data_IF_404623689545
#
_entry.id   IF_404623689545
#
_cell.length_a   1.000
_cell.length_b   1.000
_cell.length_c   1.000
_cell.angle_alpha   90.00
_cell.angle_beta   90.00
_cell.angle_gamma   90.00
#
_symmetry.space_group_name_H-M   'P 1'
#
loop_
_entity.id
_entity.type
_entity.pdbx_description
1 polymer ?
#
# COMPACT_ATOMS: atom_id res chain seq x y z
N UNK A 1 9.29 -14.51 20.37
CA UNK A 1 9.47 -13.81 19.15
C UNK A 1 8.39 -13.44 17.47
N UNK A 2 8.61 -12.76 17.19
CA UNK A 2 7.44 -12.73 15.98
C UNK A 2 7.82 -13.10 14.69
N UNK A 3 7.33 -13.97 13.95
CA UNK A 3 7.42 -14.64 12.67
C UNK A 3 6.58 -13.15 11.31
N UNK A 4 7.86 -12.48 10.58
CA UNK A 4 7.37 -12.50 9.67
C UNK A 4 7.50 -12.83 8.47
N UNK A 5 6.82 -13.26 7.77
CA UNK A 5 6.62 -14.36 6.31
C UNK A 5 6.10 -13.29 5.22
N UNK A 6 7.36 -13.55 4.10
CA UNK A 6 6.96 -12.72 2.34
C UNK A 6 6.43 -13.87 1.58
N UNK A 7 5.82 -13.20 0.50
CA UNK A 7 5.64 -13.89 -0.40
C UNK A 7 6.37 -13.61 -1.47
N UNK A 8 5.78 -12.58 -2.42
CA UNK A 8 7.10 -12.45 -3.84
C UNK A 8 8.45 -12.20 -3.92
N UNK A 9 9.02 -11.80 -3.07
CA UNK A 9 10.65 -11.72 -2.33
C UNK A 9 11.17 -13.01 -2.25
N UNK A 10 10.57 -14.21 -1.89
CA UNK A 10 10.87 -15.51 -2.13
C UNK A 10 11.34 -16.29 -3.62
N UNK A 11 10.35 -15.94 -4.25
CA UNK A 11 10.57 -15.78 -5.69
C UNK A 11 11.64 -15.42 -6.69
N UNK A 12 12.28 -14.38 -6.09
CA UNK A 12 13.64 -13.35 -6.49
C UNK A 12 14.59 -13.82 -6.44
N UNK A 13 15.68 -13.60 -7.54
CA UNK A 13 17.02 -13.94 -7.29
C UNK A 13 18.04 -14.39 -6.26
N UNK A 14 19.07 -15.10 -6.13
CA UNK A 14 19.49 -14.86 -4.51
C UNK A 14 20.09 -13.24 -3.90
N UNK A 15 20.16 -12.65 -5.09
CA UNK A 15 20.97 -11.05 -4.76
C UNK A 15 19.80 -10.48 -4.93
N UNK A 16 18.78 -10.26 -5.42
CA UNK A 16 17.71 -9.25 -5.12
C UNK A 16 16.53 -9.72 -3.89
N UNK A 17 16.49 -11.30 -3.74
CA UNK A 17 16.00 -11.35 -2.76
C UNK A 17 16.32 -10.44 -1.62
N UNK A 18 18.12 -10.67 -1.26
CA UNK A 18 18.82 -10.43 -0.22
C UNK A 18 18.38 -8.92 -0.01
N UNK A 19 18.46 -7.93 -1.20
CA UNK A 19 18.11 -6.13 -1.12
C UNK A 19 17.13 -6.12 -0.53
N UNK A 20 16.07 -6.79 -0.99
CA UNK A 20 14.34 -6.87 -0.93
C UNK A 20 14.09 -7.07 0.79
N UNK A 21 15.01 -8.53 0.86
CA UNK A 21 14.74 -8.72 2.65
C UNK A 21 15.49 -7.33 3.46
N UNK A 22 16.37 -6.89 3.38
CA UNK A 22 17.04 -6.14 3.61
C UNK A 22 16.01 -4.84 3.69
N UNK A 23 15.77 -4.47 2.51
CA UNK A 23 14.12 -3.32 2.63
C UNK A 23 13.22 -2.98 3.62
N UNK A 24 12.71 -4.93 3.45
CA UNK A 24 11.80 -5.09 4.37
C UNK A 24 12.16 -5.43 6.39
N UNK A 25 13.54 -5.38 6.12
CA UNK A 25 13.35 -5.05 7.69
C UNK A 25 13.38 -3.38 7.89
N UNK A 26 14.48 -2.89 7.21
CA UNK A 26 14.57 -1.49 7.58
C UNK A 26 13.02 -0.87 7.93
N UNK A 27 11.75 -1.22 6.76
CA UNK A 27 11.07 -0.98 6.89
C UNK A 27 10.20 -1.38 8.25
N UNK A 28 10.21 -2.07 8.67
CA UNK A 28 9.77 -3.05 10.19
C UNK A 28 10.24 -2.50 11.39
N UNK A 29 11.70 -1.96 10.89
CA UNK A 29 12.36 -1.30 11.98
C UNK A 29 11.57 -0.03 12.15
N UNK A 30 11.48 0.55 11.13
CA UNK A 30 10.50 1.96 11.02
C UNK A 30 9.20 2.34 11.80
N UNK A 31 8.84 1.09 11.17
CA UNK A 31 7.69 0.73 11.43
C UNK A 31 6.82 0.37 13.11
N UNK A 32 8.05 -0.40 14.06
CA UNK A 32 7.63 -0.73 15.01
C UNK A 32 8.40 -0.09 16.40
N UNK A 33 9.36 0.81 15.67
CA UNK A 33 10.70 1.45 16.84
C UNK A 33 11.59 0.68 17.58
N UNK A 34 11.62 -1.03 16.58
CA UNK A 34 12.26 -1.88 17.83
C UNK A 34 13.52 -2.18 16.52
N UNK A 35 14.38 -1.89 16.85
CA UNK A 35 16.17 -2.12 16.25
C UNK A 35 16.64 -4.29 15.81
N UNK A 36 15.59 -4.76 16.84
CA UNK A 36 16.32 -5.89 16.81
C UNK A 36 15.41 -6.98 16.23
N UNK A 37 15.48 -6.58 14.58
CA UNK A 37 14.72 -7.48 13.43
C UNK A 37 15.55 -8.25 12.83
N UNK A 38 15.80 -9.18 12.94
CA UNK A 38 17.06 -10.23 11.57
C UNK A 38 15.95 -10.57 10.72
N UNK A 39 17.09 -11.61 9.94
CA UNK A 39 16.68 -12.47 8.62
C UNK A 39 17.16 -13.83 9.18
N UNK A 40 16.35 -14.89 8.95
CA UNK A 40 16.85 -16.09 8.98
C UNK A 40 15.82 -17.00 8.01
N UNK A 41 16.50 -18.17 8.05
CA UNK A 41 15.96 -19.37 7.21
C UNK A 41 14.30 -19.09 6.16
N UNK A 42 14.83 -18.09 4.95
CA UNK A 42 13.59 -17.40 4.55
C UNK A 42 12.40 -17.04 4.97
N UNK A 43 12.62 -16.15 6.71
CA UNK A 43 11.66 -15.51 7.00
C UNK A 43 12.20 -14.16 7.94
N UNK A 44 12.01 -13.39 8.26
CA UNK A 44 12.13 -12.32 9.49
C UNK A 44 11.38 -12.74 10.42
N UNK A 45 12.34 -11.99 11.66
CA UNK A 45 12.13 -12.26 13.08
C UNK A 45 12.22 -11.24 13.59
N UNK A 46 11.26 -10.53 14.88
CA UNK A 46 11.11 -9.53 15.60
C UNK A 46 11.46 -9.87 16.74
N UNK A 47 12.53 -9.23 17.82
CA UNK A 47 12.28 -9.46 19.46
C UNK A 47 11.00 -8.58 19.67
N UNK A 48 10.07 -9.27 19.71
CA UNK A 48 8.56 -8.82 20.54
C UNK A 48 7.96 -10.02 20.32
N UNK A 49 7.19 -10.02 21.73
CA UNK A 49 6.48 -10.81 22.01
C UNK A 49 4.78 -10.18 22.06
N UNK A 50 4.47 -9.26 21.72
CA UNK A 50 3.18 -8.47 21.33
C UNK A 50 2.63 -8.58 20.31
N UNK A 51 1.28 -9.07 20.69
CA UNK A 51 0.22 -9.41 19.58
C UNK A 51 0.28 -8.24 18.34
N UNK A 52 -0.10 -6.90 19.42
CA UNK A 52 -0.37 -5.69 19.13
C UNK A 52 0.73 -5.19 17.82
N UNK A 53 2.32 -5.34 18.46
CA UNK A 53 3.46 -5.28 17.11
C UNK A 53 3.48 -6.58 15.76
N UNK A 54 2.83 -7.45 16.28
CA UNK A 54 2.75 -8.38 15.22
C UNK A 54 1.46 -8.25 13.85
N UNK A 55 0.57 -7.42 14.54
CA UNK A 55 -0.71 -6.37 13.98
C UNK A 55 -0.47 -5.58 13.33
N UNK A 56 1.20 -4.62 13.84
CA UNK A 56 1.68 -3.58 13.29
C UNK A 56 2.44 -4.00 11.96
N UNK A 57 2.92 -4.92 12.35
CA UNK A 57 4.41 -5.58 11.40
C UNK A 57 3.23 -6.31 10.21
N UNK A 58 2.37 -6.39 10.42
CA UNK A 58 1.63 -6.76 9.11
C UNK A 58 1.20 -6.17 7.90
N UNK A 59 1.32 -4.59 8.62
CA UNK A 59 0.96 -3.58 7.89
C UNK A 59 1.66 -2.98 7.19
N UNK A 60 2.93 -3.57 7.30
CA UNK A 60 4.18 -3.24 6.30
C UNK A 60 4.01 -3.55 5.18
N UNK A 61 4.51 -3.19 3.92
CA UNK A 61 4.13 -3.55 2.70
C UNK A 61 5.59 -4.67 2.74
N UNK A 62 4.90 -5.99 1.94
CA UNK A 62 5.66 -6.67 1.69
C UNK A 62 5.92 -8.28 2.60
N UNK A 63 5.17 -7.96 3.68
CA UNK A 63 4.62 -8.30 4.87
C UNK A 63 3.44 -9.49 4.45
N UNK A 64 3.88 -11.10 3.85
CA UNK A 64 2.63 -11.80 3.75
C UNK A 64 1.46 -12.27 4.91
N UNK A 65 2.20 -12.29 6.06
CA UNK A 65 1.93 -12.62 7.51
C UNK A 65 2.75 -12.53 8.77
N UNK A 66 2.15 -12.61 9.73
CA UNK A 66 2.75 -12.58 11.03
C UNK A 66 2.56 -13.09 11.84
N UNK A 67 2.96 -14.33 12.49
CA UNK A 67 2.90 -14.59 14.12
C UNK A 67 3.35 -14.34 15.30
N UNK A 68 2.94 -14.08 16.12
CA UNK A 68 3.91 -14.29 18.05
C UNK A 68 3.71 -15.63 18.11
N UNK A 69 5.14 -16.39 18.21
CA UNK A 69 5.81 -17.50 18.40
C UNK A 69 6.71 -17.64 19.87
N UNK A 70 6.52 -18.48 20.20
CA UNK A 70 7.72 -19.28 21.57
C UNK A 70 8.40 -19.88 20.10
N UNK A 71 9.92 -19.45 20.85
CA UNK A 71 10.76 -20.30 20.48
C UNK A 71 11.49 -21.30 21.52
N UNK A 72 12.16 -22.43 20.58
CA UNK A 72 12.64 -23.38 21.58
C UNK A 72 13.78 -24.21 20.56
N UNK A 73 15.05 -24.83 20.67
CA UNK A 73 15.26 -25.68 20.22
C UNK A 73 14.85 -26.75 19.17
N UNK A 74 15.60 -27.12 17.95
CA UNK A 74 15.04 -28.31 17.22
C UNK A 74 15.36 -29.55 17.98
N UNK A 75 15.26 -29.73 18.89
CA UNK A 75 15.69 -31.64 19.45
C UNK A 75 13.90 -31.84 19.50
N UNK A 76 13.24 -32.76 19.18
CA UNK A 76 11.74 -33.81 19.22
C UNK A 76 11.24 -33.38 20.44
N UNK A 77 11.99 -33.66 21.41
CA UNK A 77 11.75 -33.73 22.76
C UNK A 77 11.09 -32.37 23.47
N UNK A 78 12.35 -31.62 23.16
CA UNK A 78 12.17 -30.27 23.23
C UNK A 78 10.76 -29.01 22.83
N UNK A 79 10.81 -29.79 21.43
CA UNK A 79 9.60 -29.14 20.85
C UNK A 79 8.19 -29.77 21.19
N UNK A 80 8.40 -30.86 21.77
CA UNK A 80 6.81 -31.87 21.99
C UNK A 80 6.89 -31.07 23.56
N UNK A 81 7.75 -30.98 24.60
CA UNK A 81 7.17 -30.11 25.51
C UNK A 81 7.11 -29.00 25.58
N UNK A 82 7.78 -28.38 25.12
CA UNK A 82 7.35 -26.35 25.13
C UNK A 82 5.69 -26.65 23.93
N UNK A 83 5.42 -27.18 23.37
CA UNK A 83 4.29 -27.40 22.43
C UNK A 83 3.29 -27.87 22.73
N UNK A 84 3.38 -29.08 24.26
CA UNK A 84 2.48 -28.92 25.14
C UNK A 84 1.73 -28.13 26.06
N UNK A 85 2.80 -27.75 26.51
CA UNK A 85 2.74 -26.72 27.47
C UNK A 85 1.95 -25.19 27.14
N UNK A 86 2.34 -24.71 25.58
CA UNK A 86 1.49 -24.02 24.86
C UNK A 86 0.26 -23.90 24.32
N UNK A 87 -0.01 -25.42 24.31
CA UNK A 87 -1.04 -25.85 23.92
C UNK A 87 -2.26 -26.07 25.48
N UNK A 88 -1.59 -26.74 26.47
CA UNK A 88 -2.66 -26.52 27.55
C UNK A 88 -2.92 -25.06 28.08
N UNK A 89 -2.43 -24.21 27.37
CA UNK A 89 -2.59 -22.81 28.17
C UNK A 89 -3.80 -22.27 27.02
N UNK A 90 -3.95 -22.47 25.90
CA UNK A 90 -4.99 -22.48 24.77
C UNK A 90 -6.53 -23.13 24.38
N UNK A 91 -5.70 -24.67 24.35
CA UNK A 91 -7.24 -25.73 24.53
C UNK A 91 -7.80 -25.58 25.47
N UNK A 92 -9.15 -25.86 25.46
CA UNK A 92 -9.84 -25.98 26.91
C UNK A 92 -10.64 -27.53 26.91
N UNK A 93 -11.16 -27.86 27.92
CA UNK A 93 -11.80 -29.06 27.69
C UNK A 93 -13.35 -28.68 26.97
N UNK A 94 -13.11 -29.70 26.10
CA UNK A 94 -14.23 -29.83 24.74
C UNK A 94 -14.13 -29.11 23.50
N UNK A 95 -13.05 -28.58 23.38
CA UNK A 95 -12.51 -28.01 22.10
C UNK A 95 -11.89 -28.96 21.07
N UNK A 96 -12.43 -28.75 19.75
CA UNK A 96 -11.17 -29.40 19.06
C UNK A 96 -9.92 -28.90 18.83
N UNK A 97 -9.28 -29.19 18.27
CA UNK A 97 -7.85 -29.01 17.57
C UNK A 97 -7.09 -29.73 16.10
N UNK A 98 -6.12 -29.02 15.92
CA UNK A 98 -5.00 -29.92 15.01
C UNK A 98 -3.74 -28.93 15.41
N UNK A 99 -2.81 -30.27 14.53
CA UNK A 99 -1.22 -30.04 15.27
C UNK A 99 -0.99 -29.35 13.03
N UNK A 100 -0.53 -28.49 12.87
CA UNK A 100 0.13 -28.08 11.72
C UNK A 100 1.84 -28.19 11.92
N UNK A 101 2.09 -28.78 11.40
CA UNK A 101 3.85 -29.37 11.60
C UNK A 101 4.39 -28.76 9.99
N UNK A 102 5.58 -28.08 10.37
CA UNK A 102 6.76 -27.78 8.83
C UNK A 102 7.76 -27.95 9.51
N UNK A 103 8.77 -28.74 8.39
CA UNK A 103 10.17 -28.20 9.08
C UNK A 103 10.75 -28.28 7.61
N UNK A 104 11.91 -27.39 7.92
CA UNK A 104 12.91 -27.38 7.02
C UNK A 104 14.87 -27.09 7.45
N UNK A 105 15.38 -27.86 6.98
CA UNK A 105 16.99 -28.67 7.41
C UNK A 105 16.39 -29.84 7.40
N UNK A 106 17.67 -30.39 7.93
CA UNK A 106 18.44 -31.71 8.17
C UNK A 106 18.10 -32.50 9.60
N UNK A 107 16.81 -32.99 10.01
CA UNK A 107 16.90 -33.54 11.28
C UNK A 107 16.24 -35.17 11.26
N UNK A 108 16.40 -35.83 12.37
CA UNK A 108 16.21 -37.48 12.61
C UNK A 108 14.86 -37.38 12.49
N UNK A 109 13.60 -36.81 12.40
CA UNK A 109 12.07 -36.83 12.35
C UNK A 109 11.93 -36.15 11.35
N UNK A 110 10.28 -36.52 11.00
CA UNK A 110 9.72 -35.91 9.75
C UNK A 110 8.90 -34.82 10.75
N UNK A 111 7.99 -34.17 9.69
CA UNK A 111 7.20 -33.15 10.28
C UNK A 111 5.46 -33.72 10.74
N UNK A 112 5.35 -34.89 9.54
CA UNK A 112 4.38 -36.21 10.35
C UNK A 112 4.73 -36.39 11.70
N UNK A 113 5.56 -36.90 11.97
CA UNK A 113 6.48 -37.44 13.57
C UNK A 113 6.05 -36.21 14.52
N UNK A 114 6.32 -34.89 14.33
CA UNK A 114 5.99 -34.10 15.44
C UNK A 114 4.78 -33.82 15.37
N UNK A 115 3.80 -34.11 14.37
CA UNK A 115 2.34 -33.45 14.25
C UNK A 115 1.74 -34.83 15.37
N UNK A 116 2.12 -36.44 15.03
CA UNK A 116 1.34 -37.05 15.37
C UNK A 116 1.98 -37.44 16.70
N UNK A 117 2.77 -37.11 17.56
CA UNK A 117 3.57 -36.92 18.58
C UNK A 117 3.13 -36.17 19.69
N UNK A 118 3.11 -34.72 19.12
CA UNK A 118 2.40 -33.55 19.87
C UNK A 118 0.77 -33.49 20.05
N UNK A 119 0.60 -34.04 19.12
CA UNK A 119 -1.07 -34.70 18.53
C UNK A 119 -1.35 -35.52 20.17
N UNK A 120 -1.07 -36.99 20.43
CA UNK A 120 -1.42 -37.35 20.97
C UNK A 120 -0.83 -36.88 22.79
N UNK A 121 0.12 -36.12 22.82
CA UNK A 121 0.73 -35.72 24.40
C UNK A 121 -0.60 -34.49 24.55
N UNK A 122 -1.14 -33.93 23.61
CA UNK A 122 -2.20 -33.00 23.55
C UNK A 122 -3.29 -33.23 24.17
N UNK A 123 -3.77 -34.35 23.61
CA UNK A 123 -5.16 -35.05 24.34
C UNK A 123 -4.87 -35.86 25.29
N UNK A 124 -3.98 -36.25 25.31
CA UNK A 124 -3.78 -37.16 27.04
C UNK A 124 -3.51 -35.91 28.30
N UNK A 125 -3.42 -34.83 27.57
CA UNK A 125 -2.63 -33.51 28.48
C UNK A 125 -4.11 -32.59 28.78
N UNK A 126 -4.80 -32.32 28.10
CA UNK A 126 -6.00 -31.88 27.65
C UNK A 126 -7.43 -32.35 27.69
N UNK A 127 -7.46 -33.19 27.28
CA UNK A 127 -8.95 -34.54 27.15
C UNK A 127 -9.41 -33.59 25.30
N UNK A 128 -8.70 -33.05 24.91
CA UNK A 128 -9.10 -32.73 23.35
C UNK A 128 -9.48 -33.73 22.45
N UNK A 129 -10.06 -33.55 21.42
CA UNK A 129 -10.54 -34.08 20.27
C UNK A 129 -9.87 -33.60 19.22
N UNK A 130 -8.96 -34.13 18.77
CA UNK A 130 -8.54 -33.52 17.38
C UNK A 130 -9.63 -34.41 15.97
N UNK A 131 -9.71 -32.95 15.02
CA UNK A 131 -10.58 -32.78 14.18
C UNK A 131 -9.69 -31.60 13.01
N UNK A 132 -8.52 -31.94 11.87
CA UNK A 132 -8.01 -31.90 11.08
C UNK A 132 -8.55 -30.86 9.85
N UNK A 133 -9.94 -31.14 9.76
CA UNK A 133 -10.63 -30.37 9.30
C UNK A 133 -10.94 -28.82 9.44
N UNK A 134 -11.75 -28.80 10.56
CA UNK A 134 -12.51 -27.48 11.11
C UNK A 134 -12.02 -27.62 12.62
N UNK A 135 -11.12 -27.57 12.92
CA UNK A 135 -10.46 -27.33 14.64
C UNK A 135 -11.11 -26.25 14.91
N UNK A 136 -11.05 -25.79 16.48
CA UNK A 136 -11.48 -24.77 17.35
C UNK A 136 -10.03 -23.89 17.30
N UNK A 137 -9.08 -24.95 17.54
CA UNK A 137 -7.48 -24.25 17.43
C UNK A 137 -6.53 -25.27 16.77
N UNK A 138 -5.67 -24.36 16.55
CA UNK A 138 -5.09 -24.64 15.55
C UNK A 138 -3.34 -24.59 16.39
N UNK A 139 -2.46 -25.32 16.56
CA UNK A 139 -1.24 -25.25 17.15
C UNK A 139 -0.24 -25.74 15.78
N UNK A 140 0.29 -24.54 15.50
CA UNK A 140 1.77 -24.86 14.58
C UNK A 140 2.52 -24.78 14.98
N UNK A 141 3.54 -25.46 13.96
CA UNK A 141 5.16 -25.87 14.99
C UNK A 141 6.21 -25.84 13.24
N UNK A 142 6.72 -24.74 13.68
CA UNK A 142 8.04 -24.54 12.14
C UNK A 142 9.12 -24.20 13.10
N UNK A 143 9.60 -26.03 12.15
CA UNK A 143 11.65 -26.02 12.52
C UNK A 143 12.29 -25.10 11.44
N UNK A 144 13.16 -24.54 11.96
CA UNK A 144 13.67 -23.70 10.90
C UNK A 144 15.43 -24.11 11.28
N UNK A 145 16.20 -25.14 11.08
CA UNK A 145 17.31 -25.42 10.96
C UNK A 145 17.37 -25.89 12.41
N UNK A 146 18.30 -25.02 13.28
CA UNK A 146 18.20 -25.05 14.70
C UNK A 146 17.35 -24.58 15.67
N UNK A 147 16.25 -23.72 15.19
CA UNK A 147 15.32 -23.63 16.50
C UNK A 147 13.74 -23.89 15.62
N UNK A 148 12.91 -24.31 16.34
CA UNK A 148 11.55 -24.48 16.13
C UNK A 148 10.65 -23.18 16.77
N UNK A 149 9.66 -23.05 15.94
CA UNK A 149 8.78 -21.82 16.73
C UNK A 149 7.27 -22.19 16.97
N UNK A 150 6.85 -22.24 17.87
CA UNK A 150 5.35 -22.53 18.24
C UNK A 150 4.31 -21.29 18.46
N UNK A 151 3.53 -21.80 17.45
CA UNK A 151 2.07 -20.32 17.49
C UNK A 151 0.99 -20.85 17.35
N UNK A 152 -0.18 -20.20 17.54
CA UNK A 152 -1.28 -20.61 16.96
C UNK A 152 -2.51 -19.98 16.10
N UNK A 153 -2.04 -18.79 16.09
CA UNK A 153 -2.90 -17.69 15.24
C UNK A 153 -1.81 -16.88 14.53
N UNK A 154 -2.00 -16.88 12.93
CA UNK A 154 -1.63 -16.30 11.87
C UNK A 154 -2.35 -15.40 11.04
N UNK A 155 -2.03 -13.96 11.69
CA UNK A 155 -2.26 -12.71 11.50
C UNK A 155 -1.71 -12.28 9.62
N UNK A 156 -3.02 -12.07 8.76
CA UNK A 156 -2.67 -11.74 7.60
C UNK A 156 -1.75 -10.64 7.03
N UNK A 157 -0.80 -11.07 6.30
CA UNK A 157 -0.48 -9.02 5.58
C UNK A 157 -0.67 -8.74 4.55
N UNK A 158 -0.45 -7.15 4.67
CA UNK A 158 -0.97 -6.19 3.51
C UNK A 158 -0.54 -7.13 2.18
N UNK A 159 0.92 -7.81 2.25
CA UNK A 159 1.40 -8.48 0.79
C UNK A 159 2.01 -7.40 0.30
N UNK A 160 2.80 -7.41 -1.09
CA UNK A 160 3.42 -6.80 -1.92
C UNK A 160 5.01 -7.13 -2.09
N UNK A 161 5.29 -5.88 -2.36
CA UNK A 161 6.88 -5.51 -2.44
C UNK A 161 7.02 -4.23 -1.17
N UNK A 162 8.25 -4.87 -0.39
CA UNK A 162 9.16 -3.67 0.68
C UNK A 162 9.45 -2.10 -0.16
N UNK A 163 7.99 -1.14 0.58
CA UNK A 163 8.14 -0.21 0.03
C UNK A 163 9.75 0.42 -0.16
N UNK A 164 9.69 1.20 -1.72
CA UNK A 164 10.99 1.90 -1.98
C UNK A 164 12.48 0.49 -2.31
N UNK A 165 11.25 -0.31 -2.77
CA UNK A 165 12.37 -1.15 -3.77
C UNK A 165 12.11 -1.07 -5.38
N UNK A 166 10.99 -0.10 -5.86
CA UNK A 166 10.27 -0.05 -7.03
C UNK A 166 10.82 1.54 -7.40
N UNK A 167 11.61 2.21 -6.86
CA UNK A 167 11.73 3.63 -6.83
C UNK A 167 11.14 4.64 -6.81
N UNK A 168 10.72 5.77 -7.39
CA UNK A 168 9.63 6.84 -6.83
C UNK A 168 9.29 7.17 -7.87
N UNK A 169 7.50 7.89 -7.57
CA UNK A 169 6.61 8.17 -8.50
C UNK A 169 5.79 9.23 -8.09
N UNK A 170 5.45 10.09 -8.70
CA UNK A 170 4.72 11.48 -8.12
C UNK A 170 3.38 10.92 -8.34
N UNK A 171 2.56 10.69 -7.06
CA UNK A 171 1.61 10.75 -7.06
C UNK A 171 0.39 12.09 -7.50
N UNK A 172 -0.58 11.75 -7.95
CA UNK A 172 -1.37 13.10 -8.11
C UNK A 172 -2.50 12.83 -7.35
N UNK A 173 -2.45 13.61 -6.06
CA UNK A 173 -3.69 13.42 -5.27
C UNK A 173 -4.50 14.42 -5.50
N UNK A 174 -5.69 14.22 -5.65
CA UNK A 174 -6.93 15.67 -5.59
C UNK A 174 -7.70 14.58 -4.17
N UNK A 175 -8.99 16.00 -3.45
CA UNK A 175 -9.21 15.65 -2.30
C UNK A 175 -10.76 14.33 -2.54
N UNK A 176 -10.63 13.43 -3.74
CA UNK A 176 -11.03 12.47 -3.92
C UNK A 176 -10.76 11.41 -3.46
N UNK A 177 -11.40 10.14 -3.52
CA UNK A 177 -11.52 8.89 -3.08
C UNK A 177 -10.77 8.15 -3.77
N UNK A 178 -10.50 8.33 -5.18
CA UNK A 178 -9.65 7.54 -5.68
C UNK A 178 -8.22 7.55 -6.22
N UNK A 179 -7.66 9.01 -5.96
CA UNK A 179 -6.10 9.19 -6.26
C UNK A 179 -5.55 9.01 -4.80
N UNK A 180 -5.96 8.29 -3.40
CA UNK A 180 -5.02 8.09 -2.37
C UNK A 180 -5.06 6.64 -2.43
N UNK A 181 -6.36 6.07 -2.99
CA UNK A 181 -6.27 4.29 -3.25
C UNK A 181 -5.13 3.81 -4.33
N UNK A 182 -5.23 4.73 -5.16
CA UNK A 182 -4.47 4.38 -6.63
C UNK A 182 -2.45 4.61 -5.81
N UNK A 183 -2.48 6.05 -5.40
CA UNK A 183 -1.18 6.22 -4.79
C UNK A 183 -0.93 4.77 -3.91
N UNK A 184 -1.52 4.05 -3.13
CA UNK A 184 -1.60 3.09 -1.90
C UNK A 184 -1.34 2.07 -2.69
N UNK A 185 -2.03 1.78 -3.87
CA UNK A 185 -1.70 0.24 -4.52
C UNK A 185 -0.36 0.42 -5.44
N UNK A 186 0.19 1.49 -5.62
CA UNK A 186 1.32 1.50 -5.97
C UNK A 186 2.45 1.66 -5.10
N UNK A 187 2.28 2.05 -3.79
CA UNK A 187 3.01 2.35 -2.59
C UNK A 187 3.35 0.39 -2.06
N UNK A 188 2.07 -0.07 -2.34
CA UNK A 188 1.98 -1.88 -2.24
C UNK A 188 2.74 -2.70 -3.33
N UNK A 189 2.98 -1.87 -4.46
CA UNK A 189 4.12 -2.31 -4.98
C UNK A 189 5.38 -2.09 -4.68
N UNK A 190 5.58 -1.43 -3.83
CA UNK A 190 6.95 -1.20 -3.85
C UNK A 190 7.63 0.45 -4.02
N UNK A 191 6.60 0.80 -4.83
CA UNK A 191 6.81 2.30 -4.86
C UNK A 191 7.06 3.25 -4.02
N UNK A 192 8.00 4.05 -3.68
CA UNK A 192 7.84 5.68 -3.00
C UNK A 192 7.64 6.16 -3.74
N UNK A 193 6.51 7.63 -2.59
CA UNK A 193 5.87 8.46 -3.62
C UNK A 193 6.08 9.83 -3.08
N UNK A 194 5.79 10.37 -3.78
CA UNK A 194 6.40 12.29 -3.61
C UNK A 194 4.60 12.32 -3.75
N UNK A 195 3.61 13.24 -3.11
CA UNK A 195 2.71 14.13 -3.09
C UNK A 195 2.49 14.78 -4.07
N UNK A 196 1.64 15.23 -5.11
CA UNK A 196 1.31 16.47 -5.98
C UNK A 196 -0.33 16.91 -5.66
N UNK A 197 -0.54 17.78 -5.05
CA UNK A 197 -2.00 18.48 -4.82
C UNK A 197 -1.42 19.36 -5.76
N UNK A 198 -2.47 19.85 -6.31
CA UNK A 198 -2.88 21.30 -6.99
C UNK A 198 -3.90 22.00 -6.10
N UNK A 199 -3.93 23.53 -5.63
CA UNK A 199 -4.59 24.01 -4.95
C UNK A 199 -5.23 24.78 -5.91
N UNK A 200 -6.61 24.54 -6.04
CA UNK A 200 -6.67 25.87 -6.83
C UNK A 200 -8.01 27.07 -6.21
N UNK A 201 -7.88 26.95 -5.24
CA UNK A 201 -7.65 28.46 -4.12
C UNK A 201 -7.36 29.45 -5.09
N UNK A 202 -8.13 30.78 -5.03
CA UNK A 202 -9.51 31.10 -4.47
C UNK A 202 -11.06 30.27 -4.88
N UNK A 203 -10.34 29.48 -5.90
CA UNK A 203 -12.35 29.41 -6.73
C UNK A 203 -12.98 28.21 -6.12
N UNK A 204 -12.32 27.67 -5.11
CA UNK A 204 -12.84 26.52 -4.49
C UNK A 204 -12.66 27.03 -2.92
N UNK A 205 -13.65 26.03 -2.13
CA UNK A 205 -13.01 26.19 -0.52
C UNK A 205 -11.93 25.14 -0.02
N UNK A 206 -11.32 25.98 0.80
CA UNK A 206 -9.77 26.06 1.05
C UNK A 206 -10.33 24.18 2.46
N UNK A 207 -11.31 23.71 2.15
CA UNK A 207 -11.53 22.52 3.02
C UNK A 207 -11.00 21.25 1.68
N UNK A 208 -11.14 21.34 0.50
CA UNK A 208 -10.47 20.52 -0.23
C UNK A 208 -8.94 20.52 -0.51
N UNK A 209 -8.26 22.10 0.25
CA UNK A 209 -6.65 21.23 0.52
C UNK A 209 -6.63 20.69 1.84
N UNK A 210 -7.30 20.96 2.60
CA UNK A 210 -7.29 20.01 4.12
C UNK A 210 -7.62 18.75 3.53
N UNK A 211 -8.79 18.39 3.21
CA UNK A 211 -9.16 17.08 2.53
C UNK A 211 -7.91 16.08 2.22
N UNK A 212 -7.01 16.73 0.59
CA UNK A 212 -6.42 16.06 0.52
C UNK A 212 -5.35 16.09 1.30
N UNK A 213 -4.59 16.94 2.20
CA UNK A 213 -3.63 16.65 2.71
C UNK A 213 -3.72 15.34 3.68
N UNK A 214 -5.24 15.28 4.27
CA UNK A 214 -5.33 14.16 5.10
C UNK A 214 -5.40 13.05 4.71
N UNK A 215 -5.63 13.13 3.60
CA UNK A 215 -6.04 11.92 2.58
C UNK A 215 -4.15 11.21 2.30
N UNK A 216 -3.77 12.41 2.25
CA UNK A 216 -1.93 11.85 1.60
C UNK A 216 -1.43 11.47 3.57
N UNK A 217 -1.96 12.65 4.60
CA UNK A 217 -1.45 11.63 6.26
C UNK A 217 -2.12 10.25 6.69
N UNK A 218 -2.86 9.40 6.06
CA UNK A 218 -3.03 8.52 5.94
C UNK A 218 -2.25 7.35 5.43
N UNK A 219 -2.17 8.17 4.20
CA UNK A 219 -0.88 7.15 3.10
C UNK A 219 0.39 7.21 3.90
N UNK A 220 0.79 8.41 4.95
CA UNK A 220 2.36 8.30 5.55
C UNK A 220 2.10 7.32 6.50
N UNK A 221 0.97 6.98 7.18
CA UNK A 221 0.92 5.56 7.96
C UNK A 221 1.12 4.89 7.41
N UNK A 222 0.12 3.90 6.06
CA UNK A 222 1.34 3.30 5.44
C UNK A 222 2.38 3.38 5.37
N UNK A 223 2.78 4.36 4.75
CA UNK A 223 4.90 4.15 4.72
C UNK A 223 5.46 4.31 5.91
N UNK A 224 4.53 4.56 7.12
CA UNK A 224 5.29 4.47 8.12
C UNK A 224 6.65 5.56 8.05
N UNK A 225 6.35 6.52 7.94
CA UNK A 225 6.79 8.09 7.60
C UNK A 225 6.19 9.39 6.66
N UNK A 226 6.79 10.49 7.02
CA UNK A 226 6.56 11.55 6.23
C UNK A 226 6.30 10.96 4.56
N UNK A 227 5.41 11.39 3.85
CA UNK A 227 5.49 12.37 2.80
C UNK A 227 5.44 13.43 2.13
N UNK A 228 6.72 13.64 1.48
CA UNK A 228 7.23 14.60 0.82
C UNK A 228 5.83 15.39 -0.11
N UNK A 229 5.24 16.25 -0.10
CA UNK A 229 4.30 16.76 -0.47
C UNK A 229 4.53 18.18 -1.21
N UNK A 230 3.96 18.48 -2.49
CA UNK A 230 4.12 19.85 -3.29
C UNK A 230 2.59 19.78 -3.27
N UNK A 231 2.57 21.18 -3.03
CA UNK A 231 1.14 21.53 -3.08
C UNK A 231 1.13 23.21 -3.72
N UNK A 232 0.63 22.96 -5.01
CA UNK A 232 1.31 24.14 -5.97
C UNK A 232 -0.43 24.87 -6.26
N UNK A 233 -0.22 26.12 -6.26
CA UNK A 233 -1.41 27.42 -6.43
C UNK A 233 -1.98 27.13 -8.03
N UNK A 234 -2.60 26.48 -8.38
CA UNK A 234 -3.62 26.06 -9.65
C UNK A 234 -4.69 26.65 -10.20
N UNK A 235 -5.09 28.04 -8.81
CA UNK A 235 -5.88 28.81 -9.23
C UNK A 235 -6.34 29.48 -10.89
N UNK A 236 -5.19 30.07 -10.84
CA UNK A 236 -4.47 30.98 -12.11
C UNK A 236 -4.75 30.31 -12.91
N UNK A 237 -4.22 29.07 -13.36
CA UNK A 237 -3.95 28.26 -14.45
C UNK A 237 -4.84 27.40 -14.81
N UNK A 238 -6.35 27.67 -13.75
CA UNK A 238 -7.54 27.18 -13.89
C UNK A 238 -8.26 28.14 -14.66
N UNK A 239 -8.40 29.54 -13.69
CA UNK A 239 -9.19 30.75 -15.08
C UNK A 239 -9.12 30.64 -16.22
N UNK A 240 -7.32 30.39 -16.70
CA UNK A 240 -7.34 30.66 -18.15
C UNK A 240 -7.66 29.69 -18.75
N UNK A 241 -7.60 28.58 -18.54
CA UNK A 241 -8.07 27.02 -18.62
C UNK A 241 -9.85 27.45 -19.09
N UNK A 242 -10.39 28.04 -18.23
CA UNK A 242 -11.94 28.85 -18.12
C UNK A 242 -12.66 29.00 -18.92
N UNK A 243 -11.42 30.23 -19.87
CA UNK A 243 -11.67 31.23 -20.58
C UNK A 243 -11.33 30.85 -22.22
N UNK A 244 -11.24 29.48 -22.34
CA UNK A 244 -10.85 28.87 -23.74
C UNK A 244 -12.11 28.77 -24.35
N UNK A 245 -12.31 29.13 -25.65
CA UNK A 245 -13.55 28.94 -26.70
C UNK A 245 -13.92 28.10 -26.59
N UNK A 246 -13.43 26.90 -26.78
CA UNK A 246 -13.80 25.34 -26.76
C UNK A 246 -13.94 25.04 -25.36
N UNK A 247 -15.19 25.76 -24.77
CA UNK A 247 -15.63 24.85 -23.12
C UNK A 247 -15.89 23.60 -22.55
N UNK A 248 -16.32 22.95 -23.74
CA UNK A 248 -16.13 21.45 -23.60
C UNK A 248 -15.24 20.55 -23.30
N UNK A 249 -13.86 21.10 -23.80
CA UNK A 249 -13.01 20.70 -23.48
C UNK A 249 -11.82 21.14 -22.08
N UNK A 250 -12.89 21.98 -21.16
CA UNK A 250 -12.15 22.07 -19.91
C UNK A 250 -11.55 21.18 -18.92
N UNK A 251 -12.28 19.84 -18.97
CA UNK A 251 -11.81 18.92 -18.19
C UNK A 251 -10.70 18.56 -18.65
N UNK A 252 -10.52 18.42 -19.95
CA UNK A 252 -9.48 17.67 -21.20
C UNK A 252 -8.23 18.32 -20.65
N UNK A 253 -8.30 19.43 -20.82
CA UNK A 253 -6.93 20.56 -20.81
C UNK A 253 -6.63 20.86 -19.18
N UNK A 254 -7.94 20.67 -18.79
CA UNK A 254 -7.43 20.65 -16.86
C UNK A 254 -6.44 19.58 -16.68
N UNK A 255 -6.97 18.27 -17.18
CA UNK A 255 -6.04 17.23 -16.83
C UNK A 255 -4.60 16.95 -17.47
N UNK A 256 -4.48 17.79 -18.51
CA UNK A 256 -2.99 17.94 -19.67
C UNK A 256 -2.35 19.22 -18.69
N UNK A 257 -3.06 19.49 -17.62
CA UNK A 257 -2.03 20.75 -17.24
C UNK A 257 -2.29 20.49 -15.87
N UNK A 258 -2.29 19.28 -15.18
CA UNK A 258 -2.13 18.28 -14.19
C UNK A 258 -0.74 17.29 -14.72
N UNK A 259 -0.88 16.51 -15.89
CA UNK A 259 -0.04 15.83 -16.23
C UNK A 259 1.93 16.70 -16.07
N UNK A 260 1.26 17.90 -16.72
CA UNK A 260 2.95 18.84 -16.97
C UNK A 260 3.13 18.73 -15.16
N UNK A 261 2.23 19.38 -14.76
CA UNK A 261 2.73 19.54 -13.74
C UNK A 261 3.61 18.20 -12.58
N UNK A 262 3.08 17.54 -12.87
CA UNK A 262 3.40 16.46 -12.43
C UNK A 262 4.44 16.03 -12.84
N UNK A 263 5.13 16.12 -14.09
CA UNK A 263 6.14 15.71 -14.79
C UNK A 263 7.51 17.31 -14.13
N UNK A 264 7.04 18.59 -14.11
CA UNK A 264 7.62 19.43 -13.29
C UNK A 264 8.05 19.13 -11.92
N UNK A 265 7.10 18.40 -11.20
CA UNK A 265 7.83 17.32 -9.79
C UNK A 265 8.49 16.18 -9.93
N UNK A 266 8.72 15.35 -11.08
CA UNK A 266 9.35 13.98 -11.03
C UNK A 266 10.18 14.96 -11.49
N UNK A 267 10.77 15.36 -12.64
CA UNK A 267 12.14 15.70 -13.10
C UNK A 267 12.86 16.70 -11.79
N UNK A 268 12.09 17.26 -10.65
CA UNK A 268 12.91 17.70 -9.56
C UNK A 268 12.92 17.00 -8.56
N UNK A 269 12.36 15.93 -8.33
CA UNK A 269 12.25 14.46 -7.73
C UNK A 269 13.17 13.56 -8.17
N UNK A 270 13.80 13.22 -9.55
CA UNK A 270 14.11 11.87 -9.96
C UNK A 270 12.88 11.17 -9.94
N UNK A 271 11.71 11.13 -10.32
CA UNK A 271 10.93 10.14 -10.19
C UNK A 271 10.72 9.98 -11.57
N UNK A 272 10.34 8.97 -12.05
CA UNK A 272 10.09 7.81 -13.11
C UNK A 272 8.61 7.43 -13.37
N UNK A 273 7.87 8.23 -12.86
CA UNK A 273 6.39 7.98 -13.41
C UNK A 273 5.35 8.59 -12.65
N UNK A 274 4.67 8.98 -13.23
CA UNK A 274 3.28 9.28 -12.44
C UNK A 274 1.86 8.58 -12.12
N UNK A 275 1.16 8.47 -11.12
CA UNK A 275 0.28 7.77 -10.26
C UNK A 275 -1.11 8.73 -10.60
N UNK A 276 -1.89 8.07 -11.06
CA UNK A 276 -3.36 9.09 -11.22
C UNK A 276 -4.23 7.61 -10.94
N UNK A 277 -5.73 8.14 -10.00
CA UNK A 277 -6.57 7.57 -9.27
C UNK A 277 -7.91 7.42 -10.52
N UNK A 278 -7.31 7.40 -12.32
CA UNK A 278 -8.53 7.49 -12.71
C UNK A 278 -9.00 5.60 -13.57
N UNK A 279 -10.49 5.78 -13.25
CA UNK A 279 -10.96 4.51 -14.03
C UNK A 279 -11.98 4.79 -15.17
N UNK A 280 -12.11 3.94 -16.28
CA UNK A 280 -12.11 4.17 -17.75
C UNK A 280 -13.70 4.23 -17.18
N UNK A 281 -14.08 5.55 -18.04
CA UNK A 281 -15.69 5.76 -18.06
C UNK A 281 -16.31 6.55 -17.26
N UNK A 282 -15.86 6.29 -16.10
CA UNK A 282 -16.35 7.22 -14.35
C UNK A 282 -16.31 8.46 -14.68
N UNK A 283 -16.12 9.05 -15.91
CA UNK A 283 -16.06 10.60 -15.81
C UNK A 283 -15.57 10.57 -17.12
N UNK A 284 -16.62 11.92 -17.75
CA UNK A 284 -16.46 12.16 -18.78
C UNK A 284 -14.80 12.55 -19.71
N UNK A 285 -13.81 12.82 -18.78
CA UNK A 285 -12.60 13.10 -19.20
C UNK A 285 -11.39 11.58 -19.02
N UNK A 286 -12.08 10.53 -18.59
CA UNK A 286 -12.13 9.47 -18.31
C UNK A 286 -12.37 8.33 -19.77
N UNK A 287 -12.73 8.46 -20.65
CA UNK A 287 -13.21 7.94 -21.41
C UNK A 287 -11.55 7.63 -23.05
N UNK A 288 -11.82 6.24 -23.46
CA UNK A 288 -10.53 6.12 -24.38
C UNK A 288 -10.06 7.31 -25.05
N UNK A 289 -10.81 7.84 -25.87
CA UNK A 289 -10.52 9.27 -26.63
C UNK A 289 -9.78 9.99 -25.69
N UNK A 290 -10.48 10.57 -24.93
CA UNK A 290 -9.88 11.47 -24.05
C UNK A 290 -8.82 11.38 -23.37
N UNK A 291 -8.41 10.04 -22.71
CA UNK A 291 -7.53 9.52 -22.17
C UNK A 291 -5.97 9.45 -23.08
N UNK A 292 -6.20 8.90 -24.24
CA UNK A 292 -5.33 9.41 -26.06
C UNK A 292 -5.07 10.20 -26.17
N UNK A 293 -6.20 11.51 -25.53
CA UNK A 293 -5.52 12.91 -26.08
C UNK A 293 -4.65 13.58 -25.28
N UNK A 294 -5.31 13.25 -23.98
CA UNK A 294 -4.36 13.99 -22.78
C UNK A 294 -3.24 13.15 -22.42
N UNK A 295 -2.87 11.89 -22.59
CA UNK A 295 -1.35 11.68 -22.26
C UNK A 295 -0.49 11.71 -23.51
N UNK A 296 -0.82 12.78 -24.25
CA UNK A 296 0.07 12.97 -25.80
C UNK A 296 0.74 14.46 -24.94
N UNK A 297 0.43 14.71 -23.95
CA UNK A 297 1.05 15.82 -23.56
C UNK A 297 2.82 15.69 -23.27
N UNK A 298 3.08 14.73 -22.42
CA UNK A 298 3.98 14.07 -21.72
C UNK A 298 4.69 13.18 -22.29
N UNK A 299 6.05 13.07 -22.31
CA UNK A 299 6.59 11.43 -22.38
C UNK A 299 7.01 11.08 -20.94
N UNK A 300 6.22 10.56 -20.35
CA UNK A 300 6.80 9.80 -18.70
C UNK A 300 5.46 9.24 -18.83
N UNK A 301 5.75 7.57 -18.03
CA UNK A 301 4.94 6.60 -17.69
C UNK A 301 3.89 6.81 -16.77
N UNK A 302 2.97 6.64 -17.01
CA UNK A 302 1.71 7.05 -15.96
C UNK A 302 1.20 5.98 -15.92
N UNK A 303 0.51 5.14 -14.52
CA UNK A 303 0.38 4.48 -13.57
C UNK A 303 -0.84 4.70 -13.37
N UNK A 304 -2.00 3.87 -13.80
CA UNK A 304 -3.59 3.88 -13.60
C UNK A 304 -3.91 2.48 -12.46
N UNK A 305 -3.56 2.65 -11.80
CA UNK A 305 -4.14 1.36 -10.55
C UNK A 305 -5.36 1.06 -10.52
N UNK A 306 -6.30 1.97 -11.47
CA UNK A 306 -7.92 1.84 -10.73
C UNK A 306 -8.31 1.69 -12.32
N UNK A 307 -7.70 1.24 -13.23
CA UNK A 307 -8.25 1.91 -14.55
C UNK A 307 -9.69 0.78 -14.94
N UNK A 308 -9.40 -0.68 -14.38
CA UNK A 308 -10.27 -1.70 -14.69
C UNK A 308 -11.01 -1.68 -13.42
N UNK A 309 -10.83 -0.65 -12.52
CA UNK A 309 -11.86 -1.01 -11.23
C UNK A 309 -13.25 -0.12 -11.06
N UNK A 310 -14.34 -0.70 -10.70
CA UNK A 310 -15.62 -0.13 -10.50
C UNK A 310 -15.61 0.88 -9.02
N UNK A 311 -16.50 1.92 -9.26
CA UNK A 311 -17.00 2.68 -7.81
C UNK A 311 -16.80 1.64 -6.50
N UNK A 312 -17.24 0.46 -6.44
CA UNK A 312 -17.70 -0.29 -5.22
C UNK A 312 -16.28 -0.75 -4.87
N UNK A 313 -15.60 -1.67 -5.76
CA UNK A 313 -13.93 -2.16 -5.30
C UNK A 313 -13.30 -0.80 -5.18
N UNK A 314 -13.19 0.06 -5.35
CA UNK A 314 -12.47 1.43 -5.05
C UNK A 314 -12.87 2.05 -3.68
N UNK A 315 -14.28 1.73 -3.45
CA UNK A 315 -14.79 2.31 -1.92
C UNK A 315 -14.33 1.25 -0.92
N UNK A 316 -14.74 -0.02 -1.41
CA UNK A 316 -14.00 -1.00 -0.51
C UNK A 316 -12.82 -0.97 -0.27
N UNK A 317 -11.68 -0.60 -0.84
CA UNK A 317 -10.25 -0.08 -1.11
C UNK A 317 -10.20 0.97 0.39
N UNK A 318 -10.87 1.65 -0.06
CA UNK A 318 -10.79 3.59 0.24
C UNK A 318 -10.98 2.91 2.20
N UNK A 319 -11.92 2.16 2.03
CA UNK A 319 -12.42 1.77 3.65
C UNK A 319 -11.28 1.03 4.27
N UNK A 320 -10.74 0.30 3.92
CA UNK A 320 -9.53 -0.75 4.00
C UNK A 320 -8.44 0.51 4.49
N UNK A 321 -8.45 0.66 3.99
CA UNK A 321 -7.00 1.95 3.93
C UNK A 321 -6.92 3.02 4.30
N UNK A 322 -8.42 3.42 4.63
CA UNK A 322 -8.76 4.16 6.68
C UNK A 322 -8.81 5.64 5.49
N UNK A 323 -8.95 5.81 4.29
CA UNK A 323 -9.10 7.15 3.18
C UNK A 323 -10.63 7.27 3.15
N UNK A 324 -11.64 6.88 3.02
CA UNK A 324 -12.50 6.84 3.06
C UNK A 324 -13.39 7.67 3.37
N UNK A 325 -13.52 7.93 5.04
CA UNK A 325 -14.19 8.99 5.83
C UNK A 325 -13.48 10.62 5.58
N UNK A 326 -12.54 10.37 5.55
CA UNK A 326 -11.57 11.63 4.81
C UNK A 326 -12.36 12.18 3.57
N UNK A 327 -12.61 11.88 2.39
CA UNK A 327 -12.86 11.43 1.09
C UNK A 327 -14.20 12.30 0.99
N UNK A 328 -14.77 11.67 1.96
CA UNK A 328 -16.59 11.79 1.86
C UNK A 328 -16.61 12.94 2.26
N UNK A 329 -16.08 13.93 3.32
CA UNK A 329 -16.23 15.00 3.85
C UNK A 329 -16.44 16.45 3.07
N UNK A 330 -17.90 16.97 3.47
CA UNK A 330 -18.41 17.66 1.84
C UNK A 330 -17.01 18.76 1.76
N UNK A 331 -16.74 18.40 0.31
CA UNK A 331 -15.97 20.41 -0.08
C UNK A 331 -15.93 19.67 -1.68
N UNK A 332 -15.53 20.68 -2.75
CA UNK A 332 -15.77 20.94 -3.93
C UNK A 332 -14.33 21.07 -4.35
N UNK A 333 -14.08 19.74 -5.12
CA UNK A 333 -12.54 19.46 -6.11
C UNK A 333 -12.70 20.25 -6.86
N UNK A 334 -13.59 20.83 -7.74
CA UNK A 334 -13.43 21.73 -8.77
C UNK A 334 -14.76 22.63 -9.07
N UNK A 335 -14.62 23.47 -9.51
CA UNK A 335 -15.88 24.05 -10.58
C UNK A 335 -16.74 23.99 -10.98
N UNK A 336 -16.82 22.28 -11.16
CA UNK A 336 -17.88 21.65 -11.52
C UNK A 336 -17.05 21.30 -13.48
N UNK A 337 -17.81 20.24 -13.78
CA UNK A 337 -17.66 19.91 -15.63
C UNK A 337 -18.23 21.16 -16.05
N UNK A 338 -17.52 21.60 -17.58
CA UNK A 338 -18.57 22.28 -18.01
C UNK A 338 -20.19 21.77 -18.76
N UNK A 339 -20.98 22.29 -18.80
CA UNK A 339 -22.22 21.92 -19.89
C UNK A 339 -21.76 20.76 -21.10
N UNK A 340 -22.33 19.38 -20.91
CA UNK A 340 -21.53 18.85 -22.21
C UNK A 340 -20.72 18.54 -22.27
N UNK A 341 -19.80 18.51 -21.24
CA UNK A 341 -18.14 17.88 -21.41
C UNK A 341 -17.76 17.15 -22.72
N UNK A 342 -16.94 17.02 -23.24
CA UNK A 342 -16.37 16.00 -24.35
C UNK A 342 -15.84 15.10 -23.95
N UNK A 343 -16.14 14.41 -24.52
CA UNK A 343 -16.16 12.67 -24.62
C UNK A 343 -15.40 12.25 -25.57
N UNK A 344 -14.96 12.73 -26.47
CA UNK A 344 -14.03 12.24 -27.71
C UNK A 344 -13.36 13.25 -28.13
N UNK A 345 -12.68 13.58 -27.69
CA UNK A 345 -11.59 14.98 -28.00
C UNK A 345 -10.62 14.09 -29.01
N UNK A 346 -10.21 14.67 -29.78
CA UNK A 346 -8.86 14.47 -30.83
C UNK A 346 -8.19 15.15 -30.22
N UNK A 347 -6.73 14.63 -30.23
CA UNK A 347 -5.26 15.51 -29.99
C UNK A 347 -5.47 16.62 -30.69
N UNK A 348 -5.73 16.64 -31.89
CA UNK A 348 -5.43 17.79 -32.62
C UNK A 348 -6.54 19.00 -32.28
N UNK A 349 -7.60 18.57 -32.01
CA UNK A 349 -8.76 19.52 -31.55
C UNK A 349 -8.23 19.95 -30.03
N UNK A 350 -7.74 19.13 -29.28
CA UNK A 350 -7.26 19.14 -27.66
C UNK A 350 -5.53 20.15 -28.33
N UNK A 351 -5.21 19.94 -28.82
CA UNK A 351 -3.78 20.74 -29.04
C UNK A 351 -4.13 21.94 -29.36
N UNK A 352 -4.68 22.54 -30.43
CA UNK A 352 -5.44 23.56 -30.97
C UNK A 352 -5.97 24.38 -30.07
N UNK A 353 -6.70 24.11 -28.97
CA UNK A 353 -7.31 24.69 -28.16
C UNK A 353 -6.39 25.22 -26.88
N UNK A 354 -5.24 24.92 -26.69
CA UNK A 354 -3.82 25.05 -26.22
C UNK A 354 -3.09 26.06 -26.50
N UNK A 355 -3.41 26.57 -27.79
CA UNK A 355 -2.43 26.90 -28.74
C UNK A 355 -2.79 28.96 -28.16
N UNK A 356 -1.66 29.34 -27.79
CA UNK A 356 -2.03 30.86 -26.95
C UNK A 356 -1.63 30.67 -25.91
N UNK A 357 -2.34 29.45 -24.98
CA UNK A 357 -2.30 29.71 -23.37
C UNK A 357 -0.59 29.95 -22.88
N UNK A 358 0.27 29.72 -23.64
CA UNK A 358 1.41 29.14 -22.74
C UNK A 358 1.30 28.38 -21.55
N UNK A 359 1.02 27.04 -21.54
CA UNK A 359 0.52 26.60 -20.50
C UNK A 359 1.89 25.65 -19.60
N UNK A 360 2.76 25.39 -20.88
CA UNK A 360 4.42 24.77 -20.30
C UNK A 360 4.56 26.22 -19.34
N UNK A 361 5.25 26.76 -19.40
CA UNK A 361 5.50 28.03 -18.98
C UNK A 361 4.75 28.61 -17.28
N UNK A 362 3.20 28.68 -17.73
CA UNK A 362 2.55 29.14 -16.66
C UNK A 362 2.67 28.08 -15.61
N UNK A 363 2.80 26.50 -16.34
CA UNK A 363 2.74 25.46 -15.02
C UNK A 363 4.10 25.23 -14.57
N UNK A 364 4.98 25.77 -15.68
CA UNK A 364 6.58 25.64 -14.69
C UNK A 364 6.44 26.61 -13.80
N UNK A 365 6.31 28.08 -13.84
CA UNK A 365 5.94 28.90 -12.77
C UNK A 365 5.22 29.08 -11.33
N UNK A 366 4.22 27.90 -11.94
CA UNK A 366 3.32 27.61 -10.68
C UNK A 366 3.76 26.98 -9.87
N UNK A 367 4.63 25.76 -10.44
CA UNK A 367 5.82 24.72 -9.99
C UNK A 367 6.59 25.15 -9.00
N UNK A 368 7.16 26.40 -9.29
CA UNK A 368 7.98 26.53 -8.78
C UNK A 368 7.77 27.47 -7.48
N UNK A 369 6.28 28.23 -8.02
CA UNK A 369 5.97 28.52 -6.75
C UNK A 369 4.74 27.87 -5.57
N UNK A 370 5.07 26.48 -5.87
CA UNK A 370 4.47 25.09 -4.75
C UNK A 370 5.58 25.37 -3.23
N UNK A 371 4.30 25.26 -2.48
CA UNK A 371 4.69 25.07 -0.95
C UNK A 371 4.96 23.73 -0.74
N UNK A 372 5.98 23.25 -0.10
CA UNK A 372 6.70 21.84 0.03
C UNK A 372 6.83 21.51 1.38
N UNK A 373 6.05 20.68 1.86
CA UNK A 373 5.74 20.42 2.94
C UNK A 373 5.67 18.65 3.15
N UNK A 374 6.25 18.34 4.86
CA UNK A 374 6.00 16.97 4.83
C UNK A 374 5.00 16.84 5.90
N UNK A 375 4.18 16.07 5.13
CA UNK A 375 3.29 15.04 5.58
C UNK A 375 3.32 14.09 6.47
N UNK A 376 3.15 14.19 7.72
CA UNK A 376 3.78 12.98 9.15
C UNK A 376 2.09 11.85 8.96
N UNK A 377 2.11 11.28 9.23
CA UNK A 377 1.08 10.56 9.55
C UNK A 377 0.22 10.90 10.82
N UNK A 378 -0.84 10.58 10.86
CA UNK A 378 -2.00 10.96 11.44
C UNK A 378 -2.22 10.52 12.62
N UNK A 379 -1.64 10.35 13.97
CA UNK A 379 -2.16 9.96 15.37
C UNK A 379 -3.03 8.89 15.33
#
# INVERSE_FOLDING_TARGET
VIIVRYGEIGLKSKATRASFEGRLIRNLRAALGIDDVWRGYGRIYVASSSREDAVKASRVFGVASTSVAVETGAELEEILEKATDYAKQRIKKGDTFAVRARRVGKHSYSSMDIARQLGSRIVEATGARVDLTEPDVEIFVEVRDRNAYIYHEVIKGVGGLPLGTQGRAVALISGGIDSPVAAWMMMRRGVDIVALFLDPSPLVDRRTRDRALQGIARLAGWKHGAIKTYVAPYGDVLIDLLKVKDYRLGCVLCKRAIYRAGKEVAEKEGAKALITGESLGQVASQTMDNLHAIDRVIDYPIFRPLIGHDKEEIISLAKEIGTYEVSITPANCCLGPPPHPETRASPERVEKAEEGLDLENRVRGMVEKAEVLRVEPEE
#
